data_IF_785407482119
#
_entry.id   IF_785407482119
#
_cell.length_a   1.000
_cell.length_b   1.000
_cell.length_c   1.000
_cell.angle_alpha   90.00
_cell.angle_beta   90.00
_cell.angle_gamma   90.00
#
_symmetry.space_group_name_H-M   'P 1'
#
loop_
_entity.id
_entity.type
_entity.pdbx_description
1 polymer ?
#
# COMPACT_ATOMS: atom_id res chain seq x y z
N UNK A 1 4.47 34.67 3.19
CA UNK A 1 5.49 34.36 2.67
C UNK A 1 5.06 33.13 2.36
N UNK A 2 4.60 32.70 1.49
CA UNK A 2 4.21 30.48 1.92
C UNK A 2 5.48 30.59 1.59
N UNK A 3 5.29 29.10 2.87
CA UNK A 3 6.66 28.51 2.72
C UNK A 3 6.86 27.91 1.33
N UNK A 4 8.10 27.73 0.96
CA UNK A 4 8.02 26.62 -0.07
C UNK A 4 7.74 25.19 0.22
N UNK A 5 6.68 24.90 -0.26
CA UNK A 5 6.28 23.46 0.16
C UNK A 5 7.08 22.56 -0.91
N UNK A 6 7.98 21.78 -0.18
CA UNK A 6 8.77 20.58 -0.68
C UNK A 6 7.93 19.43 -1.56
N UNK A 7 8.54 19.84 -2.66
CA UNK A 7 7.56 19.26 -3.75
C UNK A 7 7.59 17.98 -4.08
N UNK A 8 7.90 17.14 -3.42
CA UNK A 8 7.18 15.55 -3.11
C UNK A 8 6.00 15.47 -2.15
N UNK A 9 5.94 16.97 -1.58
CA UNK A 9 4.64 16.19 -0.67
C UNK A 9 3.74 17.53 -1.04
N UNK A 10 3.71 18.05 -2.31
CA UNK A 10 2.52 19.07 -2.92
C UNK A 10 1.22 18.22 -3.57
N UNK A 11 1.71 17.02 -3.83
CA UNK A 11 0.29 16.21 -4.57
C UNK A 11 0.86 14.11 -3.79
N UNK A 12 -0.34 14.06 -3.61
CA UNK A 12 -0.47 12.60 -2.90
C UNK A 12 0.25 11.27 -3.87
N UNK A 13 0.15 11.89 -4.74
CA UNK A 13 0.46 10.70 -5.64
C UNK A 13 2.70 10.47 -6.30
N UNK A 14 2.86 11.64 -5.73
CA UNK A 14 4.31 11.99 -6.03
C UNK A 14 5.24 11.15 -4.66
N UNK A 15 4.91 11.22 -3.62
CA UNK A 15 5.90 10.61 -2.50
C UNK A 15 5.53 8.82 -2.34
N UNK A 16 4.11 8.56 -3.02
CA UNK A 16 4.15 6.99 -2.77
C UNK A 16 4.53 6.67 -4.58
N UNK A 17 4.52 6.91 -5.67
CA UNK A 17 5.11 6.25 -6.48
C UNK A 17 6.51 6.45 -6.63
N UNK A 18 6.70 7.13 -6.33
CA UNK A 18 8.28 7.35 -6.56
C UNK A 18 8.67 6.18 -5.45
N UNK A 19 8.15 6.16 -3.98
CA UNK A 19 8.25 5.40 -3.00
C UNK A 19 7.87 3.73 -3.51
N UNK A 20 6.92 3.55 -4.19
CA UNK A 20 6.86 2.20 -5.05
C UNK A 20 7.92 1.67 -6.13
N UNK A 21 7.96 2.27 -6.87
CA UNK A 21 9.53 2.33 -7.80
C UNK A 21 10.51 2.05 -6.77
N UNK A 22 10.77 3.18 -6.23
CA UNK A 22 12.38 2.47 -5.57
C UNK A 22 12.74 1.64 -4.14
N UNK A 23 11.16 1.90 -4.50
CA UNK A 23 11.44 0.23 -3.47
C UNK A 23 11.16 -1.35 -3.95
N UNK A 24 10.62 -1.36 -4.88
CA UNK A 24 10.38 -2.57 -5.88
C UNK A 24 11.92 -2.74 -6.17
N UNK A 25 12.66 -1.24 -6.68
CA UNK A 25 14.08 -1.98 -7.12
C UNK A 25 14.86 -2.34 -5.61
N UNK A 26 14.90 -1.95 -4.39
CA UNK A 26 15.41 -2.44 -3.09
C UNK A 26 15.04 -3.71 -2.81
N UNK A 27 13.63 -4.01 -2.60
CA UNK A 27 13.14 -5.28 -2.27
C UNK A 27 13.49 -5.99 -2.81
N UNK A 28 13.50 -6.29 -4.45
CA UNK A 28 13.77 -7.34 -5.47
C UNK A 28 14.52 -7.84 -5.50
N UNK A 29 15.87 -6.19 -5.33
CA UNK A 29 17.38 -6.36 -5.47
C UNK A 29 17.95 -7.57 -4.34
N UNK A 30 17.06 -7.07 -2.76
CA UNK A 30 17.44 -7.95 -1.69
C UNK A 30 17.22 -9.50 -1.99
N UNK A 31 15.71 -9.50 -1.98
CA UNK A 31 15.54 -10.64 -2.02
C UNK A 31 15.74 -11.69 -3.45
N UNK A 32 16.42 -11.00 -4.06
CA UNK A 32 17.57 -11.89 -5.28
C UNK A 32 18.84 -12.45 -4.71
N UNK A 33 19.36 -11.56 -3.71
CA UNK A 33 21.04 -11.51 -3.08
C UNK A 33 20.48 -12.45 -2.14
N UNK A 34 18.90 -12.53 -1.31
CA UNK A 34 18.92 -13.58 -0.36
C UNK A 34 18.97 -14.76 -1.21
N UNK A 35 18.40 -15.17 -2.30
CA UNK A 35 17.95 -16.42 -3.02
C UNK A 35 19.50 -17.01 -3.28
N UNK A 36 20.35 -16.03 -3.86
CA UNK A 36 21.26 -16.23 -4.77
C UNK A 36 22.95 -16.58 -3.44
N UNK A 37 22.56 -16.23 -2.41
CA UNK A 37 23.18 -16.26 -0.89
C UNK A 37 22.67 -17.95 -0.39
N UNK A 38 21.56 -18.13 -0.74
CA UNK A 38 20.93 -19.37 0.02
C UNK A 38 20.49 -19.01 1.42
N UNK A 39 20.52 -17.57 1.79
CA UNK A 39 20.31 -16.92 3.09
C UNK A 39 18.90 -16.44 3.63
N UNK A 40 18.31 -16.80 4.61
CA UNK A 40 17.46 -16.14 5.63
C UNK A 40 17.31 -14.45 5.21
N UNK A 41 16.19 -13.98 4.74
CA UNK A 41 16.52 -12.06 5.06
C UNK A 41 16.63 -11.89 6.79
N UNK A 42 18.17 -11.57 7.04
CA UNK A 42 18.26 -11.08 8.07
C UNK A 42 18.03 -12.39 9.58
N UNK A 43 18.09 -13.77 8.87
CA UNK A 43 18.31 -14.63 9.98
C UNK A 43 16.45 -14.93 10.37
N UNK A 44 15.81 -14.15 10.10
CA UNK A 44 14.45 -14.60 10.29
C UNK A 44 13.67 -14.90 9.91
N UNK A 45 13.21 -14.85 8.60
CA UNK A 45 12.21 -15.13 7.41
C UNK A 45 12.37 -16.06 6.94
N UNK A 46 11.61 -16.98 6.27
CA UNK A 46 11.75 -17.59 4.98
C UNK A 46 11.60 -16.73 3.57
N UNK A 47 12.56 -16.24 2.93
CA UNK A 47 12.77 -15.82 1.87
C UNK A 47 11.46 -15.10 1.21
N UNK A 48 11.14 -16.05 0.69
CA UNK A 48 9.68 -16.11 -0.43
C UNK A 48 8.52 -15.52 0.81
N UNK A 49 8.60 -15.44 1.85
CA UNK A 49 7.18 -15.00 3.06
C UNK A 49 7.89 -13.70 3.05
N UNK A 50 9.04 -12.75 3.48
CA UNK A 50 9.57 -11.61 3.52
C UNK A 50 9.36 -11.06 2.33
N UNK A 51 9.73 -11.80 0.66
CA UNK A 51 9.41 -10.97 -0.22
C UNK A 51 8.29 -10.35 -0.45
N UNK A 52 7.21 -11.99 -0.53
CA UNK A 52 5.63 -11.87 -0.84
C UNK A 52 4.93 -10.46 0.22
N UNK A 53 5.37 -10.41 1.44
CA UNK A 53 4.85 -9.43 2.25
C UNK A 53 5.33 -8.08 1.96
N UNK A 54 6.72 -7.86 1.36
CA UNK A 54 7.04 -6.90 0.86
C UNK A 54 6.66 -6.30 -0.37
N UNK A 55 6.36 -7.10 -1.10
CA UNK A 55 6.11 -6.90 -2.50
C UNK A 55 4.40 -6.24 -2.38
N UNK A 56 3.38 -7.27 -1.32
CA UNK A 56 1.94 -6.81 -1.19
C UNK A 56 1.91 -5.28 -0.27
N UNK A 57 2.36 -5.51 0.69
CA UNK A 57 1.75 -4.95 2.03
C UNK A 57 2.54 -3.44 1.37
N UNK A 58 4.02 -3.82 1.37
CA UNK A 58 4.87 -2.42 0.94
C UNK A 58 4.99 -1.52 -0.30
N UNK A 59 4.97 -2.79 -1.44
CA UNK A 59 5.06 -1.84 -2.55
C UNK A 59 3.38 -1.90 -3.58
N UNK A 60 2.98 -2.65 -3.42
CA UNK A 60 1.84 -2.87 -3.79
C UNK A 60 0.56 -1.41 -2.92
N UNK A 61 1.26 -1.63 -1.58
CA UNK A 61 0.07 -0.74 -0.79
C UNK A 61 0.62 0.37 -1.34
N UNK A 62 2.27 1.33 -1.17
CA UNK A 62 2.66 2.44 -1.73
C UNK A 62 1.87 2.95 -3.13
N UNK A 63 2.04 1.69 -4.08
CA UNK A 63 1.00 2.37 -5.45
C UNK A 63 -0.40 2.38 -4.84
N UNK A 64 -1.21 1.47 -4.66
CA UNK A 64 -2.21 1.76 -3.53
C UNK A 64 -2.56 3.44 -2.87
N UNK A 65 -1.54 3.73 -1.86
CA UNK A 65 -1.96 4.54 -1.61
C UNK A 65 -1.85 6.06 -2.40
N UNK A 66 -0.85 5.77 -3.68
CA UNK A 66 -0.52 6.95 -4.43
C UNK A 66 -1.79 7.15 -5.13
N UNK A 67 -2.47 5.92 -5.52
CA UNK A 67 -3.83 5.88 -6.74
C UNK A 67 -4.80 6.33 -5.82
N UNK A 68 -5.15 5.75 -4.46
CA UNK A 68 -6.36 6.83 -3.81
C UNK A 68 -6.11 8.01 -3.32
N UNK A 69 -5.02 8.41 -2.81
CA UNK A 69 -4.65 9.82 -2.84
C UNK A 69 -4.92 10.80 -4.11
N UNK A 70 -4.74 10.15 -5.09
CA UNK A 70 -5.38 10.95 -6.68
C UNK A 70 -6.69 10.64 -6.61
N UNK A 71 -7.22 9.45 -6.37
CA UNK A 71 -8.41 9.44 -7.31
C UNK A 71 -9.85 10.06 -6.30
N UNK A 72 -9.26 10.00 -4.99
CA UNK A 72 -10.20 10.33 -4.09
C UNK A 72 -10.84 11.70 -4.09
N UNK A 73 -9.46 12.63 -4.07
CA UNK A 73 -10.19 13.89 -4.27
C UNK A 73 -10.94 13.83 -5.92
N UNK A 74 -10.53 13.26 -7.13
CA UNK A 74 -11.53 13.66 -8.29
C UNK A 74 -12.94 12.96 -8.16
N UNK A 75 -13.22 12.21 -7.32
CA UNK A 75 -14.25 11.62 -7.15
C UNK A 75 -15.25 12.52 -6.43
N UNK A 76 -14.89 13.11 -5.46
CA UNK A 76 -15.52 13.61 -4.40
C UNK A 76 -15.01 15.05 -4.70
N UNK A 77 -14.82 15.70 -5.86
CA UNK A 77 -14.27 17.28 -5.84
C UNK A 77 -13.75 17.72 -4.79
N UNK A 78 -12.72 17.09 -4.07
CA UNK A 78 -12.41 17.92 -2.73
C UNK A 78 -10.91 18.35 -3.07
N UNK A 79 -10.43 19.32 -2.25
CA UNK A 79 -8.94 19.61 -2.77
C UNK A 79 -8.35 18.23 -2.49
N UNK A 80 -7.10 18.08 -3.08
CA UNK A 80 -5.91 17.10 -2.88
C UNK A 80 -5.25 17.53 -1.86
N UNK A 81 -4.67 16.12 -0.98
CA UNK A 81 -3.70 16.13 -0.26
C UNK A 81 -2.16 16.68 -0.74
N UNK A 82 -1.71 17.10 0.33
CA UNK A 82 -0.98 17.91 0.23
C UNK A 82 -0.37 18.38 2.17
N UNK A 83 1.18 18.54 1.97
CA UNK A 83 1.54 19.28 3.30
C UNK A 83 2.12 17.97 4.14
N UNK A 84 2.16 18.00 5.94
CA UNK A 84 2.02 17.22 6.44
C UNK A 84 1.43 16.22 6.66
N UNK A 85 0.20 15.52 6.60
CA UNK A 85 -0.52 14.63 6.32
C UNK A 85 0.15 13.46 5.74
N UNK A 86 0.61 13.76 4.18
CA UNK A 86 1.42 13.37 3.54
C UNK A 86 2.91 12.77 3.86
N UNK A 87 3.32 13.75 4.79
CA UNK A 87 4.68 13.68 5.40
C UNK A 87 4.59 12.51 6.34
N UNK A 88 3.27 12.73 7.42
CA UNK A 88 3.18 11.32 8.20
C UNK A 88 2.69 10.30 7.81
N UNK A 89 1.95 9.96 7.02
CA UNK A 89 1.80 8.50 6.07
C UNK A 89 2.82 8.28 5.37
N UNK A 90 3.53 8.72 5.07
CA UNK A 90 4.75 8.71 3.93
C UNK A 90 6.03 8.11 5.28
N UNK A 91 6.33 8.86 6.09
CA UNK A 91 6.97 8.10 7.29
C UNK A 91 6.38 6.67 8.16
N UNK A 92 5.21 6.82 8.52
CA UNK A 92 4.86 5.82 8.33
C UNK A 92 4.85 4.32 7.61
N UNK A 93 4.53 4.50 6.37
CA UNK A 93 5.20 3.49 5.51
C UNK A 93 6.58 3.24 5.74
N UNK A 94 7.10 3.87 5.86
CA UNK A 94 8.43 3.67 5.59
C UNK A 94 9.55 3.14 6.85
N UNK A 95 8.67 3.43 7.93
CA UNK A 95 8.61 2.83 9.42
C UNK A 95 8.54 1.73 9.35
N UNK A 96 7.13 1.45 9.26
CA UNK A 96 7.15 -0.05 8.62
C UNK A 96 7.70 -1.15 7.81
N UNK A 97 8.17 -0.48 6.59
CA UNK A 97 9.59 -0.97 5.86
C UNK A 97 10.62 -1.59 6.58
N UNK A 98 10.92 -0.63 7.09
CA UNK A 98 12.40 -0.44 8.26
C UNK A 98 12.41 -1.60 9.30
N UNK A 99 10.63 -1.52 10.49
CA UNK A 99 10.80 -2.46 11.38
C UNK A 99 10.44 -4.09 10.55
N UNK A 100 9.89 -4.26 9.53
CA UNK A 100 9.81 -5.34 8.86
C UNK A 100 11.00 -6.21 8.74
N UNK A 101 11.64 -5.38 7.73
CA UNK A 101 12.94 -5.32 7.33
C UNK A 101 14.46 -6.10 8.57
N UNK A 102 14.13 -5.23 9.64
CA UNK A 102 14.52 -5.33 10.95
C UNK A 102 13.79 -6.31 11.89
N UNK A 103 12.83 -7.25 11.16
CA UNK A 103 12.30 -8.59 12.05
C UNK A 103 12.85 -9.43 12.73
N UNK A 104 14.38 -9.56 12.75
CA UNK A 104 15.27 -10.80 13.77
C UNK A 104 15.42 -9.77 14.47
N UNK A 105 15.75 -8.32 14.70
CA UNK A 105 15.79 -7.67 15.90
C UNK A 105 14.67 -7.14 17.07
N UNK A 106 13.50 -6.92 16.27
CA UNK A 106 12.45 -6.07 16.88
C UNK A 106 11.38 -6.98 17.53
N UNK A 107 10.52 -7.37 18.71
CA UNK A 107 9.63 -7.72 19.08
C UNK A 107 8.27 -8.06 17.82
N UNK A 108 7.68 -8.84 18.09
CA UNK A 108 6.48 -8.44 16.50
C UNK A 108 5.07 -7.88 17.24
N UNK A 109 5.10 -7.54 17.61
CA UNK A 109 3.87 -6.59 18.75
C UNK A 109 4.91 -5.10 18.56
N UNK A 110 6.17 -4.73 18.09
CA UNK A 110 6.77 -3.63 17.54
C UNK A 110 6.35 -3.28 16.22
N UNK A 111 6.80 -4.68 15.30
CA UNK A 111 6.63 -4.84 13.99
C UNK A 111 5.35 -4.66 13.39
N UNK A 112 4.64 -5.38 14.15
CA UNK A 112 2.28 -5.05 14.01
C UNK A 112 2.70 -3.64 14.38
N UNK A 113 3.09 -2.87 15.12
CA UNK A 113 2.44 -1.57 15.27
C UNK A 113 2.82 -0.56 14.15
N UNK A 114 4.26 -0.71 14.08
CA UNK A 114 4.82 0.23 13.19
C UNK A 114 3.96 -0.22 11.51
N UNK A 115 4.00 -1.57 11.42
CA UNK A 115 3.33 -1.95 9.63
C UNK A 115 1.92 -1.69 9.83
N UNK A 116 1.08 -2.18 10.72
CA UNK A 116 -0.45 -2.25 10.84
C UNK A 116 -0.76 -0.38 11.10
N UNK A 117 -0.13 0.33 11.36
CA UNK A 117 -0.32 2.09 10.90
C UNK A 117 -0.61 2.71 9.91
N UNK A 118 0.02 2.52 8.56
CA UNK A 118 -0.04 2.76 7.44
C UNK A 118 -1.16 2.97 6.72
N UNK A 119 -2.08 1.97 6.63
CA UNK A 119 -3.25 1.60 6.02
C UNK A 119 -4.82 2.24 6.67
N UNK A 120 -4.60 1.98 8.08
CA UNK A 120 -5.85 3.13 9.37
C UNK A 120 -5.41 4.68 8.33
N UNK A 121 -4.49 4.84 8.71
CA UNK A 121 -4.38 6.61 8.14
C UNK A 121 -4.84 6.98 7.09
N UNK A 122 -3.98 5.73 6.08
CA UNK A 122 -4.90 6.41 4.40
C UNK A 122 -6.22 6.11 4.66
N UNK A 123 -6.75 5.22 5.12
CA UNK A 123 -8.35 4.96 5.26
C UNK A 123 -8.93 6.05 5.97
N UNK A 124 -7.97 6.66 6.80
CA UNK A 124 -8.98 7.89 7.65
C UNK A 124 -8.92 8.85 6.67
N UNK A 125 -7.88 9.69 5.72
CA UNK A 125 -7.37 10.37 5.65
C UNK A 125 -8.64 10.76 4.34
N UNK A 126 -8.51 9.58 3.24
CA UNK A 126 -9.66 9.21 2.44
C UNK A 126 -10.93 9.35 2.82
N UNK A 127 -11.31 8.67 3.63
CA UNK A 127 -12.73 8.11 4.11
C UNK A 127 -13.08 9.25 4.46
N UNK A 128 -12.77 10.35 5.39
CA UNK A 128 -13.05 11.50 5.27
C UNK A 128 -13.85 12.34 4.25
N UNK A 129 -12.93 12.32 3.09
CA UNK A 129 -13.98 12.95 1.87
C UNK A 129 -14.80 11.85 1.24
N UNK A 130 -14.71 10.54 1.39
CA UNK A 130 -15.59 9.62 1.00
C UNK A 130 -16.88 9.45 1.61
N UNK A 131 -16.96 9.95 2.66
CA UNK A 131 -17.99 9.82 3.45
C UNK A 131 -18.80 10.96 3.77
N UNK A 132 -17.85 12.18 3.67
CA UNK A 132 -18.39 13.83 3.94
C UNK A 132 -19.42 14.13 2.18
N UNK A 133 -18.92 13.13 1.32
CA UNK A 133 -19.64 13.44 0.00
C UNK A 133 -20.57 12.23 -0.68
N UNK A 134 -20.70 11.81 0.24
CA UNK A 134 -21.60 10.24 0.40
C UNK A 134 -21.35 9.74 -0.68
N UNK A 135 -20.06 9.42 -1.41
CA UNK A 135 -19.31 9.20 -2.49
C UNK A 135 -19.70 7.44 -2.91
N UNK A 136 -20.08 7.04 -3.85
CA UNK A 136 -20.52 5.80 -4.05
C UNK A 136 -19.30 4.93 -4.29
N UNK A 137 -17.85 5.75 -4.66
CA UNK A 137 -16.54 4.98 -4.60
C UNK A 137 -16.32 4.26 -2.75
N UNK A 138 -17.07 4.61 -1.85
CA UNK A 138 -16.98 3.88 -0.30
C UNK A 138 -16.54 2.24 0.20
N UNK A 139 -16.65 1.90 -1.16
CA UNK A 139 -16.65 0.50 -0.98
C UNK A 139 -14.93 0.41 -0.86
N UNK A 140 -14.10 1.15 -1.66
CA UNK A 140 -12.64 1.19 -1.48
C UNK A 140 -12.40 1.03 -0.03
N UNK A 141 -12.79 1.86 1.15
CA UNK A 141 -12.99 1.93 2.11
C UNK A 141 -12.60 0.17 3.21
N UNK A 142 -13.52 -0.63 2.32
CA UNK A 142 -13.56 -2.02 2.77
C UNK A 142 -12.54 -2.69 2.30
N UNK A 143 -11.97 -2.13 0.81
CA UNK A 143 -10.73 -3.25 0.26
C UNK A 143 -9.80 -2.52 1.56
N UNK A 144 -9.32 -1.35 1.42
CA UNK A 144 -8.45 -1.17 2.31
C UNK A 144 -8.34 -1.44 4.08
N UNK A 145 -9.84 -1.62 4.66
CA UNK A 145 -9.63 -2.81 5.62
C UNK A 145 -9.42 -3.80 5.91
N UNK A 146 -9.92 -4.67 4.30
CA UNK A 146 -9.78 -6.13 3.81
C UNK A 146 -8.43 -6.13 4.11
N UNK A 147 -7.10 -5.42 3.10
CA UNK A 147 -6.21 -5.48 3.24
C UNK A 147 -5.39 -5.51 4.50
N UNK A 148 -5.39 -4.48 5.30
CA UNK A 148 -4.96 -4.48 6.65
C UNK A 148 -5.30 -5.53 7.84
N UNK A 149 -6.40 -5.86 7.73
CA UNK A 149 -6.90 -7.52 8.49
C UNK A 149 -6.06 -8.85 7.94
N UNK A 150 -5.71 -8.44 6.48
CA UNK A 150 -4.94 -9.36 5.67
C UNK A 150 -3.82 -9.45 6.42
N UNK A 151 -3.10 -8.02 6.29
CA UNK A 151 -2.00 -7.86 6.63
C UNK A 151 -1.13 -8.10 7.87
N UNK A 152 -2.80 -7.99 9.28
CA UNK A 152 -2.67 -8.43 10.48
C UNK A 152 -3.00 -9.99 10.58
N UNK A 153 -3.37 -10.73 9.82
CA UNK A 153 -3.49 -12.12 9.82
C UNK A 153 -1.98 -12.87 9.26
N UNK A 154 -1.27 -12.18 8.63
CA UNK A 154 0.05 -12.28 8.04
C UNK A 154 1.07 -11.94 9.10
N UNK A 155 0.38 -10.81 10.11
CA UNK A 155 1.85 -10.49 10.80
C UNK A 155 1.86 -11.48 11.93
N UNK A 156 0.91 -11.97 12.07
CA UNK A 156 0.37 -13.29 13.63
C UNK A 156 0.80 -14.41 13.15
N UNK A 157 0.50 -14.99 11.73
CA UNK A 157 1.23 -16.07 11.56
C UNK A 157 2.41 -16.69 11.51
N UNK A 158 3.02 -15.24 11.06
CA UNK A 158 4.66 -15.20 10.82
C UNK A 158 5.08 -15.27 12.44
N UNK A 159 4.39 -14.16 13.51
CA UNK A 159 5.13 -14.12 14.87
C UNK A 159 4.63 -15.67 15.27
N UNK A 160 4.09 -16.39 14.79
CA UNK A 160 3.80 -17.57 15.12
C UNK A 160 4.00 -19.43 14.77
N UNK A 161 5.52 -18.23 13.53
CA UNK A 161 6.27 -19.56 13.05
C UNK A 161 5.83 -20.49 12.15
N UNK A 162 4.14 -20.06 11.98
CA UNK A 162 3.47 -20.51 11.11
C UNK A 162 3.38 -20.11 9.24
N UNK A 163 4.33 -21.06 9.09
CA UNK A 163 4.74 -20.64 7.09
C UNK A 163 3.26 -20.96 6.35
N UNK A 164 2.64 -21.94 6.74
CA UNK A 164 1.59 -22.11 5.52
C UNK A 164 0.13 -21.17 5.39
N UNK A 165 -0.40 -20.61 7.18
CA UNK A 165 -0.78 -19.88 7.37
C UNK A 165 -0.36 -18.34 6.67
N UNK A 166 0.97 -18.06 6.80
CA UNK A 166 1.48 -16.56 6.41
C UNK A 166 1.43 -16.71 4.94
N UNK A 167 1.57 -17.65 3.97
CA UNK A 167 1.52 -18.00 2.79
C UNK A 167 0.02 -18.01 2.27
N UNK A 168 -0.85 -18.45 2.79
CA UNK A 168 -2.98 -18.39 2.89
C UNK A 168 -2.92 -16.83 2.75
N UNK A 169 -2.48 -15.98 3.77
CA UNK A 169 -2.32 -14.76 4.04
C UNK A 169 -2.06 -14.13 2.70
N UNK A 170 -0.94 -13.71 2.44
CA UNK A 170 -0.66 -13.29 0.94
C UNK A 170 -1.27 -13.48 -0.24
N UNK A 171 -1.99 -15.23 -0.57
CA UNK A 171 -2.42 -15.47 -1.37
C UNK A 171 -3.84 -14.88 -1.63
N UNK A 172 -4.72 -14.82 -0.15
CA UNK A 172 -5.88 -14.13 -0.39
C UNK A 172 -5.56 -12.88 -0.46
N UNK A 173 -4.25 -11.86 0.12
CA UNK A 173 -4.09 -10.16 -0.25
C UNK A 173 -4.18 -10.19 -2.03
N UNK A 174 -3.09 -11.54 -2.64
CA UNK A 174 -2.97 -11.30 -3.82
C UNK A 174 -4.20 -11.17 -4.44
N UNK A 175 -4.97 -11.96 -4.11
CA UNK A 175 -6.55 -12.05 -4.54
C UNK A 175 -7.51 -10.96 -4.57
N UNK A 176 -7.67 -10.20 -3.87
CA UNK A 176 -7.79 -9.09 -3.33
C UNK A 176 -7.58 -8.06 -3.92
N UNK A 177 -6.12 -7.78 -4.29
CA UNK A 177 -5.75 -6.88 -5.29
C UNK A 177 -5.93 -7.17 -6.20
N UNK A 178 -5.60 -8.44 -6.88
CA UNK A 178 -6.42 -9.06 -8.07
C UNK A 178 -7.59 -8.21 -8.77
N UNK A 179 -8.10 -8.35 -7.36
CA UNK A 179 -10.11 -8.10 -7.76
C UNK A 179 -10.54 -6.72 -7.83
N UNK A 180 -9.28 -6.01 -6.86
CA UNK A 180 -9.03 -4.18 -7.07
C UNK A 180 -8.93 -3.48 -8.16
N UNK A 181 -7.63 -4.69 -9.33
CA UNK A 181 -7.29 -4.31 -10.23
C UNK A 181 -8.16 -4.22 -11.11
N UNK A 182 -8.86 -5.46 -11.15
CA UNK A 182 -9.99 -6.07 -12.46
C UNK A 182 -11.40 -5.24 -12.41
N UNK A 183 -11.29 -4.70 -11.33
CA UNK A 183 -12.71 -3.81 -10.84
C UNK A 183 -12.66 -2.62 -11.14
N UNK A 184 -11.10 -2.34 -11.01
CA UNK A 184 -10.91 -0.52 -11.48
C UNK A 184 -10.84 -0.33 -13.13
N UNK A 185 -10.03 -1.69 -13.52
CA UNK A 185 -9.45 -1.90 -14.96
C UNK A 185 -11.11 -1.55 -15.77
N UNK A 186 -11.60 -2.84 -15.51
CA UNK A 186 -13.06 -2.91 -15.97
C UNK A 186 -13.94 -2.00 -15.90
N UNK A 187 -13.91 -0.70 -15.14
CA UNK A 187 -14.49 0.83 -14.58
C UNK A 187 -13.95 1.94 -16.24
N UNK A 188 -12.76 2.10 -15.73
CA UNK A 188 -11.39 2.83 -16.98
C UNK A 188 -11.64 2.43 -18.17
N UNK A 189 -11.80 1.40 -18.55
CA UNK A 189 -11.74 0.83 -19.81
C UNK A 189 -12.59 1.39 -20.80
N UNK A 190 -13.87 0.90 -20.38
CA UNK A 190 -15.45 1.32 -20.98
C UNK A 190 -15.54 2.72 -20.77
N UNK A 191 -14.92 3.26 -19.89
CA UNK A 191 -15.16 4.78 -19.67
C UNK A 191 -14.80 5.47 -20.81
N UNK A 192 -12.91 5.71 -21.23
CA UNK A 192 -12.26 6.12 -22.36
C UNK A 192 -12.85 5.49 -23.54
N UNK A 193 -13.77 4.35 -23.69
CA UNK A 193 -14.02 4.17 -25.27
C UNK A 193 -15.68 4.36 -26.07
N UNK A 194 -16.35 5.10 -24.13
CA UNK A 194 -17.46 6.50 -24.65
C UNK A 194 -17.14 7.14 -25.09
N UNK A 195 -15.81 7.49 -24.25
CA UNK A 195 -15.72 9.06 -24.58
C UNK A 195 -15.13 9.35 -25.84
N UNK A 196 -14.34 8.43 -26.61
CA UNK A 196 -13.35 8.30 -27.66
C UNK A 196 -14.97 8.32 -28.28
N UNK A 197 -16.22 7.76 -28.37
CA UNK A 197 -16.85 7.48 -29.61
C UNK A 197 -17.45 9.03 -29.86
N UNK A 198 -18.22 9.58 -28.43
CA UNK A 198 -18.37 11.52 -28.45
C UNK A 198 -17.64 12.29 -28.96
N UNK A 199 -16.42 11.72 -29.48
CA UNK A 199 -15.30 13.34 -29.61
C UNK A 199 -15.31 12.48 -31.72
N UNK A 200 -15.81 11.98 -31.78
CA UNK A 200 -15.69 11.09 -33.39
C UNK A 200 -17.51 11.48 -34.27
N UNK A 201 -18.29 11.37 -33.05
CA UNK A 201 -19.61 12.01 -33.51
C UNK A 201 -19.78 13.66 -33.42
#
# INVERSE_FOLDING_TARGET
MRAARFVLFAYGFRPFFLAAGLYAIIAVGAWISFLAAGLAPFGALPARLWHGHEMLFGFVGAAVAGFLLTAVPSWTGSRGFAGPPLVLLAALWLIGRIAFAAAAWLPWAVIAAAELGFLPLLAFLIGRSLIRERNRNFPMLLIVAALWLIDAWCLWALAAGDDRQAGLALRTGIGVMLLLVTVIGGRIVPAFNRQFKLLTT
#
